data_IF_314616414974
#
_entry.id   IF_314616414974
#
_cell.length_a   1.000
_cell.length_b   1.000
_cell.length_c   1.000
_cell.angle_alpha   90.00
_cell.angle_beta   90.00
_cell.angle_gamma   90.00
#
_symmetry.space_group_name_H-M   'P 1'
#
loop_
_entity.id
_entity.type
_entity.pdbx_description
1 polymer ?
#
# COMPACT_ATOMS: atom_id res chain seq x y z
N UNK A 1 9.49 46.94 30.90
CA UNK A 1 10.39 45.71 30.62
C UNK A 1 9.63 44.85 30.97
N UNK A 2 8.77 44.56 31.73
CA UNK A 2 7.18 43.59 32.24
C UNK A 2 6.38 43.74 31.34
N UNK A 3 5.94 44.48 30.81
CA UNK A 3 4.84 45.15 29.49
C UNK A 3 4.82 44.87 28.28
N UNK A 4 6.67 45.35 28.14
CA UNK A 4 6.97 44.66 26.93
C UNK A 4 7.09 43.16 26.42
N UNK A 5 7.86 42.35 28.26
CA UNK A 5 7.15 41.05 27.26
C UNK A 5 5.91 40.75 27.38
N UNK A 6 5.30 41.21 28.53
CA UNK A 6 3.44 40.15 28.18
C UNK A 6 3.53 40.66 26.87
N UNK A 7 3.25 42.19 25.65
CA UNK A 7 3.49 42.53 24.88
C UNK A 7 3.50 41.62 23.69
N UNK A 8 4.84 41.20 24.15
CA UNK A 8 5.30 39.93 23.02
C UNK A 8 4.82 38.72 23.10
N UNK A 9 4.72 38.38 24.09
CA UNK A 9 4.14 36.91 24.66
C UNK A 9 2.56 36.95 23.88
N UNK A 10 1.88 38.60 23.85
CA UNK A 10 0.55 37.89 23.11
C UNK A 10 0.70 38.55 21.52
N UNK A 11 1.47 38.99 21.04
CA UNK A 11 1.95 38.58 19.92
C UNK A 11 1.89 37.39 18.82
N UNK A 12 2.40 36.40 19.80
CA UNK A 12 2.93 35.01 19.27
C UNK A 12 1.17 34.07 19.05
N UNK A 13 0.46 35.25 19.81
CA UNK A 13 -1.21 34.41 19.69
C UNK A 13 -1.97 34.93 18.94
N UNK A 14 -1.83 35.82 17.75
CA UNK A 14 -2.46 35.73 16.59
C UNK A 14 -2.13 34.25 15.64
N UNK A 15 -2.83 33.47 15.93
CA UNK A 15 -3.61 32.99 14.88
C UNK A 15 -4.12 33.84 13.89
N UNK A 16 -3.38 33.58 12.83
CA UNK A 16 -4.22 34.37 11.24
C UNK A 16 -4.80 33.30 11.10
N UNK A 17 -6.08 33.72 10.98
CA UNK A 17 -7.03 32.85 10.41
C UNK A 17 -6.69 33.38 8.74
N UNK A 18 -5.71 32.17 8.54
CA UNK A 18 -5.28 32.24 7.42
C UNK A 18 -6.35 31.33 6.62
N UNK A 19 -7.17 31.26 5.27
CA UNK A 19 -8.06 31.05 4.29
C UNK A 19 -7.52 29.71 3.92
N UNK A 20 -7.49 28.74 4.61
CA UNK A 20 -7.29 27.41 4.32
C UNK A 20 -8.46 26.60 3.65
N UNK A 21 -7.56 27.14 2.50
CA UNK A 21 -9.05 26.74 1.00
C UNK A 21 -8.50 25.10 1.13
N UNK A 22 -9.19 24.67 0.32
CA UNK A 22 -9.67 23.00 -0.32
C UNK A 22 -7.71 22.81 -0.95
N UNK A 23 -7.66 21.87 0.69
CA UNK A 23 -5.69 21.70 0.21
C UNK A 23 -5.99 20.62 -0.66
N UNK A 24 -6.92 19.38 -1.45
CA UNK A 24 -6.51 18.77 -2.43
C UNK A 24 -6.82 19.35 -3.29
N UNK A 25 -7.49 20.69 -3.85
CA UNK A 25 -7.76 21.37 -4.97
C UNK A 25 -6.86 22.30 -5.21
N UNK A 26 -5.84 22.42 -4.16
CA UNK A 26 -4.75 23.48 -3.70
C UNK A 26 -5.40 25.00 -4.03
N UNK A 27 -6.24 25.10 -3.50
CA UNK A 27 -7.06 26.84 -3.23
C UNK A 27 -6.43 27.57 -2.22
N UNK A 28 -6.42 28.95 -2.27
CA UNK A 28 -5.88 29.93 -1.08
C UNK A 28 -4.44 29.62 -1.22
N UNK A 29 -3.77 29.36 -0.23
CA UNK A 29 -2.21 29.38 0.45
C UNK A 29 -2.06 28.40 -0.04
N UNK A 30 -2.42 27.28 -1.03
CA UNK A 30 -2.20 26.01 -1.31
C UNK A 30 -1.87 26.31 -2.98
N UNK A 31 -2.14 27.34 -3.44
CA UNK A 31 -1.99 27.87 -4.76
C UNK A 31 -0.92 28.07 -5.29
N UNK A 32 -0.31 27.61 -6.36
CA UNK A 32 1.24 27.80 -7.09
C UNK A 32 1.73 29.16 -6.95
N UNK A 33 0.62 30.27 -7.04
CA UNK A 33 1.06 31.66 -7.54
C UNK A 33 0.97 32.07 -6.18
N UNK A 34 0.70 31.98 -4.74
CA UNK A 34 0.44 32.32 -4.06
C UNK A 34 2.22 33.13 -3.22
N UNK A 35 2.69 33.94 -2.48
CA UNK A 35 3.68 34.12 -2.52
C UNK A 35 4.01 34.43 -1.18
N UNK A 36 2.51 33.66 0.04
CA UNK A 36 2.45 33.77 1.26
C UNK A 36 4.03 32.20 2.04
N UNK A 37 4.74 33.44 3.01
CA UNK A 37 5.17 31.99 3.55
C UNK A 37 4.59 30.70 4.32
N UNK A 38 4.52 30.01 3.92
CA UNK A 38 3.80 28.62 4.32
C UNK A 38 4.63 28.09 5.91
N UNK A 39 3.74 28.21 6.95
CA UNK A 39 4.30 27.34 8.40
C UNK A 39 4.72 26.33 8.14
N UNK A 40 5.69 25.57 8.38
CA UNK A 40 5.78 24.16 8.73
C UNK A 40 5.22 23.03 8.62
N UNK A 41 3.79 23.51 10.11
CA UNK A 41 3.14 22.66 11.05
C UNK A 41 1.78 22.88 9.61
N UNK A 42 1.71 23.54 8.86
CA UNK A 42 0.33 23.55 8.16
C UNK A 42 1.17 22.33 6.43
N UNK A 43 2.31 22.87 6.39
CA UNK A 43 2.76 21.65 5.73
C UNK A 43 3.00 20.22 5.93
N UNK A 44 3.40 20.32 7.10
CA UNK A 44 2.71 18.99 7.70
C UNK A 44 1.74 17.90 7.99
N UNK A 45 0.94 18.78 7.91
CA UNK A 45 -0.81 18.76 8.23
C UNK A 45 -0.85 18.31 6.81
N UNK A 46 -1.09 18.48 5.70
CA UNK A 46 -0.96 18.64 4.56
C UNK A 46 -0.23 16.90 3.87
N UNK A 47 0.31 17.20 4.28
CA UNK A 47 1.64 15.88 4.10
C UNK A 47 0.75 14.68 4.39
N UNK A 48 0.86 14.73 6.00
CA UNK A 48 -0.29 13.16 6.43
C UNK A 48 -1.87 12.96 6.13
N UNK A 49 -2.58 14.54 5.78
CA UNK A 49 -3.55 14.70 5.11
C UNK A 49 -3.54 13.54 3.65
N UNK A 50 -2.76 13.95 2.87
CA UNK A 50 -2.45 13.18 1.70
C UNK A 50 -2.04 12.30 1.84
N UNK A 51 -1.33 11.58 2.74
CA UNK A 51 -0.67 9.69 2.60
C UNK A 51 -1.75 9.26 3.28
N UNK A 52 -3.03 9.83 3.93
CA UNK A 52 -4.18 9.29 4.35
C UNK A 52 -5.11 8.72 3.19
N UNK A 53 -5.36 9.97 2.34
CA UNK A 53 -6.18 9.86 1.08
C UNK A 53 -5.70 9.10 0.51
N UNK A 54 -4.70 9.11 -0.05
CA UNK A 54 -3.63 8.63 -1.23
C UNK A 54 -3.46 7.09 -1.06
N UNK A 55 -2.87 6.71 0.27
CA UNK A 55 -2.39 5.50 1.12
C UNK A 55 -3.54 5.12 2.66
N UNK A 56 -4.24 5.26 2.21
CA UNK A 56 -5.25 4.73 3.73
C UNK A 56 -4.93 3.35 4.31
N UNK A 57 -3.80 3.05 3.54
CA UNK A 57 -3.21 1.30 3.97
C UNK A 57 -2.14 1.85 4.86
N UNK A 58 -1.60 3.13 4.60
CA UNK A 58 0.04 3.31 5.55
C UNK A 58 -0.58 4.38 6.95
N UNK A 59 -1.58 5.44 6.81
CA UNK A 59 -2.16 5.91 7.54
C UNK A 59 -2.31 5.27 9.45
N UNK A 60 -2.86 4.19 9.07
CA UNK A 60 -2.99 3.07 10.13
C UNK A 60 -1.76 2.75 10.83
N UNK A 61 -1.04 3.30 11.84
CA UNK A 61 0.31 2.88 12.42
C UNK A 61 0.14 1.34 12.66
N UNK A 62 -0.83 0.69 13.03
CA UNK A 62 -0.56 -1.01 12.69
C UNK A 62 -0.25 -1.42 11.57
N UNK A 63 0.97 -2.14 11.27
CA UNK A 63 1.70 -2.98 9.77
C UNK A 63 0.13 -3.58 9.65
N UNK A 64 -0.31 -3.33 8.49
CA UNK A 64 -0.82 -4.63 8.07
C UNK A 64 -0.24 -5.52 7.77
N UNK A 65 0.15 -6.07 8.62
CA UNK A 65 0.65 -7.44 8.24
C UNK A 65 0.02 -8.10 6.78
N UNK A 66 0.47 -7.89 5.84
CA UNK A 66 0.44 -8.64 4.29
C UNK A 66 -0.38 -10.19 4.94
N UNK A 67 -1.30 -10.69 5.88
CA UNK A 67 -1.24 -12.28 5.63
C UNK A 67 -1.57 -12.66 4.37
N UNK A 68 -0.52 -13.15 3.96
CA UNK A 68 -0.86 -14.01 2.21
C UNK A 68 -1.43 -15.20 2.95
N UNK A 69 -2.88 -15.86 2.21
CA UNK A 69 -3.31 -17.02 2.93
C UNK A 69 -2.37 -18.50 2.45
N UNK A 70 -2.35 -19.29 3.34
CA UNK A 70 -1.06 -20.14 3.01
C UNK A 70 -1.35 -20.92 1.92
N UNK A 71 -0.38 -21.51 1.12
CA UNK A 71 -0.65 -22.02 -0.17
C UNK A 71 -1.15 -23.10 -0.41
N UNK A 72 -2.35 -23.38 -0.82
CA UNK A 72 -2.85 -24.94 -0.76
C UNK A 72 -2.82 -25.64 -2.33
N UNK A 73 -1.92 -26.68 -1.87
CA UNK A 73 -1.31 -27.65 -2.72
C UNK A 73 -1.96 -28.59 -2.81
N UNK A 74 -2.52 -29.17 -3.71
CA UNK A 74 -3.23 -30.84 -3.92
C UNK A 74 -2.10 -31.53 -4.94
N UNK A 75 -2.23 -32.29 -4.58
CA UNK A 75 -1.78 -33.46 -5.44
C UNK A 75 -2.49 -34.23 -6.55
N UNK A 76 -2.44 -33.89 -7.69
CA UNK A 76 -3.13 -35.10 -8.65
C UNK A 76 -2.28 -35.72 -9.36
N UNK A 77 -1.89 -37.11 -8.35
CA UNK A 77 -1.21 -38.19 -8.94
C UNK A 77 0.01 -37.76 -8.53
N UNK A 78 1.01 -38.66 -8.99
CA UNK A 78 2.58 -38.48 -9.19
C UNK A 78 3.39 -37.62 -9.66
N UNK A 79 2.69 -37.14 -11.07
CA UNK A 79 3.26 -35.92 -11.30
C UNK A 79 2.52 -34.74 -11.96
N UNK A 80 1.82 -34.28 -11.31
CA UNK A 80 0.94 -33.28 -11.42
C UNK A 80 0.89 -33.07 -9.88
N UNK A 81 0.81 -31.55 -9.44
CA UNK A 81 0.68 -30.71 -8.23
C UNK A 81 -0.47 -29.52 -8.48
N UNK A 82 -1.44 -29.15 -7.74
CA UNK A 82 -2.40 -28.23 -7.98
C UNK A 82 -2.41 -27.26 -7.42
N UNK A 83 -2.13 -26.01 -7.89
CA UNK A 83 -2.49 -24.93 -6.57
C UNK A 83 -3.74 -24.17 -6.71
N UNK A 84 -4.42 -24.57 -5.36
CA UNK A 84 -5.98 -24.17 -5.25
C UNK A 84 -6.61 -23.01 -5.71
N UNK A 85 -5.48 -22.20 -4.61
CA UNK A 85 -5.60 -20.71 -4.08
C UNK A 85 -5.02 -19.50 -4.64
N UNK A 86 -4.02 -20.21 -6.17
CA UNK A 86 -3.65 -19.00 -6.56
C UNK A 86 -4.30 -17.33 -6.68
N UNK A 87 -5.76 -17.47 -7.11
CA UNK A 87 -6.66 -16.56 -7.34
C UNK A 87 -6.73 -15.50 -5.85
N UNK A 88 -6.88 -16.37 -4.46
CA UNK A 88 -6.80 -15.28 -3.41
C UNK A 88 -5.94 -14.91 -3.00
N UNK A 89 -4.40 -15.83 -3.05
CA UNK A 89 -3.10 -15.11 -2.79
C UNK A 89 -2.42 -13.76 -3.78
N UNK A 90 -3.34 -13.77 -5.31
CA UNK A 90 -2.94 -12.69 -6.40
C UNK A 90 -3.65 -11.76 -6.10
N UNK A 91 -4.97 -11.81 -5.43
CA UNK A 91 -5.77 -10.66 -4.99
C UNK A 91 -5.31 -10.09 -3.28
N UNK A 92 -4.78 -10.81 -2.69
CA UNK A 92 -3.68 -10.23 -1.47
C UNK A 92 -2.72 -9.83 -1.76
N UNK A 93 -1.54 -10.20 -3.14
CA UNK A 93 -0.68 -9.15 -3.36
C UNK A 93 -0.65 -8.29 -4.12
N UNK A 94 -1.74 -7.91 -4.77
CA UNK A 94 -2.32 -7.24 -5.52
C UNK A 94 -1.72 -7.17 -6.93
N UNK A 95 -1.77 -8.37 -7.45
CA UNK A 95 -1.13 -8.56 -8.51
C UNK A 95 -1.73 -9.38 -9.59
N UNK A 96 -1.90 -9.75 -11.06
CA UNK A 96 -2.66 -10.57 -11.77
C UNK A 96 -1.87 -12.42 -11.62
N UNK A 97 -3.05 -12.98 -11.62
CA UNK A 97 -2.52 -14.21 -11.89
C UNK A 97 -1.81 -14.57 -12.98
N UNK A 98 -1.89 -14.10 -14.23
CA UNK A 98 -0.92 -14.56 -15.20
C UNK A 98 0.91 -13.75 -14.45
N UNK A 99 0.72 -13.03 -14.08
CA UNK A 99 2.23 -12.78 -13.77
C UNK A 99 2.77 -13.63 -12.40
N UNK A 100 1.64 -13.62 -12.04
CA UNK A 100 2.13 -14.98 -10.51
C UNK A 100 2.68 -16.12 -11.23
N UNK A 101 1.82 -16.51 -12.23
CA UNK A 101 1.92 -17.56 -12.97
C UNK A 101 2.99 -18.03 -13.31
N UNK A 102 3.26 -16.69 -14.47
CA UNK A 102 4.85 -16.95 -15.11
C UNK A 102 6.46 -16.99 -14.36
N UNK A 103 5.79 -16.32 -13.07
CA UNK A 103 7.48 -16.15 -12.24
C UNK A 103 7.45 -17.50 -11.78
N UNK A 104 6.29 -18.03 -11.14
CA UNK A 104 6.23 -19.76 -10.50
C UNK A 104 6.67 -20.64 -11.08
N UNK A 105 6.47 -20.44 -12.57
CA UNK A 105 6.76 -21.63 -13.58
C UNK A 105 8.45 -21.14 -14.02
N UNK A 106 8.71 -20.08 -14.00
CA UNK A 106 10.35 -19.78 -14.66
C UNK A 106 11.19 -19.78 -13.57
N UNK A 107 10.57 -19.84 -12.07
CA UNK A 107 11.78 -19.98 -10.71
C UNK A 107 12.25 -21.83 -10.50
N UNK A 108 10.51 -22.37 -10.88
CA UNK A 108 10.69 -23.79 -10.64
C UNK A 108 10.99 -24.54 -11.91
N UNK A 109 11.67 -23.76 -13.00
CA UNK A 109 11.80 -24.32 -14.24
C UNK A 109 10.91 -25.34 -14.67
N UNK A 110 9.12 -25.25 -14.60
CA UNK A 110 8.39 -26.09 -15.03
C UNK A 110 7.45 -25.37 -16.05
N UNK A 111 6.38 -26.48 -16.50
CA UNK A 111 5.48 -25.86 -17.52
C UNK A 111 4.00 -26.15 -16.69
N UNK A 112 3.12 -25.43 -16.90
CA UNK A 112 1.96 -25.60 -16.13
C UNK A 112 0.95 -24.49 -16.85
N UNK A 113 -0.13 -24.97 -16.27
CA UNK A 113 -1.65 -24.32 -16.97
C UNK A 113 -2.59 -23.78 -16.00
N UNK A 114 -3.49 -22.66 -15.81
CA UNK A 114 -4.87 -22.56 -15.65
C UNK A 114 -5.37 -23.38 -16.00
N UNK A 115 -6.18 -24.02 -14.92
CA UNK A 115 -7.24 -24.76 -15.43
C UNK A 115 -8.74 -23.75 -15.24
N UNK A 116 -10.17 -24.37 -15.86
CA UNK A 116 -11.57 -23.39 -16.30
C UNK A 116 -11.62 -23.09 -14.53
N UNK A 117 -11.48 -23.61 -13.39
CA UNK A 117 -11.83 -23.23 -12.09
C UNK A 117 -10.57 -22.74 -11.68
N UNK A 118 -9.82 -21.80 -12.08
CA UNK A 118 -8.96 -20.95 -11.56
C UNK A 118 -7.73 -21.18 -11.11
N UNK A 119 -7.49 -22.86 -10.97
CA UNK A 119 -5.94 -23.53 -10.26
C UNK A 119 -5.39 -23.44 -10.97
N UNK A 120 -4.05 -23.43 -10.37
CA UNK A 120 -3.06 -23.20 -11.11
C UNK A 120 -2.44 -25.35 -11.41
N UNK A 121 -2.36 -25.93 -12.41
CA UNK A 121 -1.85 -27.04 -12.93
C UNK A 121 -0.44 -26.76 -13.16
N UNK A 122 0.66 -27.78 -12.52
CA UNK A 122 1.94 -27.98 -12.26
C UNK A 122 2.54 -29.14 -12.48
N UNK A 123 3.14 -29.17 -13.60
CA UNK A 123 3.64 -30.39 -14.08
C UNK A 123 4.77 -30.58 -13.11
N UNK A 124 5.32 -31.71 -12.09
CA UNK A 124 6.01 -32.42 -11.28
C UNK A 124 5.54 -32.43 -9.83
N UNK A 125 6.14 -33.06 -9.21
CA UNK A 125 5.86 -33.17 -7.50
C UNK A 125 6.69 -31.85 -6.67
N UNK A 126 5.43 -31.00 -6.14
CA UNK A 126 5.69 -30.29 -5.17
C UNK A 126 5.19 -30.63 -3.54
N UNK A 127 6.07 -30.11 -3.29
CA UNK A 127 5.43 -29.82 -1.34
C UNK A 127 5.19 -28.46 -1.30
N UNK A 128 4.06 -27.79 -0.51
CA UNK A 128 3.80 -26.66 0.15
C UNK A 128 4.82 -25.56 0.41
N UNK A 129 6.00 -26.55 1.57
CA UNK A 129 7.13 -25.81 1.56
C UNK A 129 8.07 -25.37 0.59
N UNK A 130 7.95 -25.94 -0.60
CA UNK A 130 9.20 -25.84 -1.79
C UNK A 130 8.46 -24.46 -2.77
N UNK A 131 6.74 -24.22 -2.61
CA UNK A 131 5.59 -23.32 -2.68
C UNK A 131 6.42 -22.27 -1.90
N UNK A 132 5.82 -22.29 -1.10
CA UNK A 132 6.16 -21.31 -0.21
C UNK A 132 7.50 -20.47 -0.08
N UNK A 133 8.49 -21.24 -0.48
CA UNK A 133 9.79 -21.08 -0.58
C UNK A 133 9.98 -20.02 -1.84
N UNK A 134 9.29 -20.45 -2.85
CA UNK A 134 9.55 -19.80 -4.04
C UNK A 134 8.37 -18.09 -4.27
#
# INVERSE_FOLDING_TARGET
FAEKLKELELRDEETVEVEEGDMDKGTGIWAHDCGTAIPYSMMLRRFYHTLEQKNPDHASSGSRSYKIPPPQCMREGNKKTIFANITEVAKRMKRTEDHITLYLLAELGTSGSVDGSRRLVIRGRFQQQHIENV
#
